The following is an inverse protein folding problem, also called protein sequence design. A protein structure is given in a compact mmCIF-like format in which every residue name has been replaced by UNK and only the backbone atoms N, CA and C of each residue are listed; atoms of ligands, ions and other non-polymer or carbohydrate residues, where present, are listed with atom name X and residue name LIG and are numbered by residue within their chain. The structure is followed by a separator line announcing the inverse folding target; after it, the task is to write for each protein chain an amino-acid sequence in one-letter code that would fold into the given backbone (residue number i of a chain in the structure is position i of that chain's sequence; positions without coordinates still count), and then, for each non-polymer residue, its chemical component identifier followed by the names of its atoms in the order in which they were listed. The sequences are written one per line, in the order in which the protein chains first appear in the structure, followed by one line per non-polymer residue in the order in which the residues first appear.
data_IF_678713855379
#
_entry.id   IF_678713855379
#
_cell.length_a   1.000
_cell.length_b   1.000
_cell.length_c   1.000
_cell.angle_alpha   90.00
_cell.angle_beta   90.00
_cell.angle_gamma   90.00
#
_symmetry.space_group_name_H-M   'P 1'
#
loop_
_entity.id
_entity.type
_entity.pdbx_description
1 polymer ?
#
# COMPACT_ATOMS: atom_id res chain seq x y z
N UNK A 1 -11.32 -7.83 44.63
CA UNK A 1 -11.99 -7.42 43.80
C UNK A 1 -11.67 -6.01 43.78
N UNK A 2 -11.22 -5.35 42.91
CA UNK A 2 -10.99 -4.29 42.48
C UNK A 2 -10.36 -3.94 41.23
N UNK A 3 -11.49 -4.06 39.94
CA UNK A 3 -10.85 -3.91 38.71
C UNK A 3 -10.46 -2.09 38.36
N UNK A 4 -9.32 -1.88 37.53
CA UNK A 4 -9.47 -0.44 37.36
C UNK A 4 -9.84 -0.57 35.64
N UNK A 5 -10.56 0.60 35.44
CA UNK A 5 -11.65 1.13 34.54
C UNK A 5 -10.48 0.89 33.00
N UNK A 6 -11.00 0.47 32.01
CA UNK A 6 -11.23 0.63 30.38
C UNK A 6 -10.87 1.91 30.60
N UNK A 7 -9.93 2.62 30.03
CA UNK A 7 -9.65 4.07 29.63
C UNK A 7 -9.65 3.51 27.87
N UNK A 8 -10.59 4.36 27.08
CA UNK A 8 -11.27 4.42 25.55
C UNK A 8 -10.22 4.60 25.09
N UNK A 9 -9.77 4.36 23.77
CA UNK A 9 -9.03 4.44 22.85
C UNK A 9 -7.86 5.84 22.92
N UNK A 10 -6.57 5.93 22.87
CA UNK A 10 -5.63 6.34 22.59
C UNK A 10 -5.14 6.65 21.07
N UNK A 11 -5.88 7.35 20.35
CA UNK A 11 -5.72 8.06 18.81
C UNK A 11 -3.88 8.13 19.15
N UNK A 12 -3.45 7.49 18.42
CA UNK A 12 -2.02 7.75 17.95
C UNK A 12 -2.38 9.19 17.18
N UNK A 13 -1.70 10.02 17.71
CA UNK A 13 -1.43 11.59 16.97
C UNK A 13 -1.34 11.65 16.00
N UNK A 14 -2.67 12.60 15.62
CA UNK A 14 -2.85 13.43 14.25
C UNK A 14 -2.36 14.77 14.61
N UNK A 15 -1.61 15.65 14.30
CA UNK A 15 -0.88 15.63 12.96
C UNK A 15 0.57 16.61 13.04
N UNK A 16 1.84 15.64 12.47
CA UNK A 16 2.87 16.96 12.34
C UNK A 16 2.55 18.09 10.48
N UNK A 17 1.98 18.76 10.48
CA UNK A 17 1.58 19.35 9.15
C UNK A 17 3.22 19.84 7.73
N UNK A 18 3.97 19.16 8.47
CA UNK A 18 4.76 18.74 7.43
C UNK A 18 5.32 17.54 7.05
N UNK A 19 3.78 16.51 7.18
CA UNK A 19 4.51 15.37 6.69
C UNK A 19 4.06 15.55 5.27
N UNK A 20 5.37 14.49 4.36
CA UNK A 20 5.47 14.89 2.90
C UNK A 20 3.18 14.46 2.20
N UNK A 21 3.02 15.01 1.39
CA UNK A 21 1.61 14.36 1.10
C UNK A 21 1.80 13.51 -0.02
N UNK A 22 2.52 12.37 0.01
CA UNK A 22 2.31 11.59 -1.02
C UNK A 22 1.45 10.13 -1.07
N UNK A 23 0.99 10.22 -1.65
CA UNK A 23 -0.46 9.28 -1.68
C UNK A 23 0.55 7.57 -1.99
N UNK A 24 1.31 7.56 -2.50
CA UNK A 24 2.32 6.16 -3.05
C UNK A 24 1.99 6.18 -4.71
N UNK A 25 0.48 6.99 -5.15
CA UNK A 25 0.95 7.29 -6.90
C UNK A 25 2.29 8.30 -7.13
N UNK A 26 2.92 7.05 -7.96
CA UNK A 26 3.89 7.46 -8.68
C UNK A 26 3.80 7.90 -10.23
N UNK A 27 2.76 9.26 -10.62
CA UNK A 27 2.56 8.89 -12.21
C UNK A 27 2.26 10.54 -12.57
N UNK A 28 3.13 11.17 -13.66
CA UNK A 28 3.07 12.49 -13.61
C UNK A 28 1.71 12.51 -14.58
N UNK A 29 1.06 13.72 -14.60
CA UNK A 29 0.23 14.15 -15.28
C UNK A 29 1.20 14.82 -16.48
N UNK A 30 0.45 14.34 -17.91
CA UNK A 30 1.83 14.52 -19.26
C UNK A 30 1.08 16.07 -19.54
N UNK A 31 0.30 16.87 -19.41
CA UNK A 31 -0.24 18.15 -19.74
C UNK A 31 0.13 18.86 -18.23
N UNK A 32 0.34 18.99 -17.22
CA UNK A 32 0.08 19.79 -15.79
C UNK A 32 1.28 19.51 -15.50
N UNK A 33 1.98 18.38 -15.77
CA UNK A 33 3.47 18.00 -15.19
C UNK A 33 3.38 18.21 -13.52
N UNK A 34 2.58 17.40 -13.04
CA UNK A 34 2.24 17.39 -11.43
C UNK A 34 2.01 16.18 -11.28
N UNK A 35 2.68 15.44 -10.54
CA UNK A 35 2.16 13.68 -10.09
C UNK A 35 0.59 13.61 -9.22
N UNK A 36 -0.37 12.72 -10.16
CA UNK A 36 -1.40 12.74 -10.04
C UNK A 36 -2.53 12.23 -8.81
N UNK A 37 -1.24 12.08 -7.85
CA UNK A 37 -1.14 11.06 -6.55
C UNK A 37 -1.41 12.76 -5.77
N UNK A 38 -0.20 12.89 -5.90
CA UNK A 38 0.16 14.21 -4.62
C UNK A 38 -0.10 15.91 -5.46
N UNK A 39 0.01 15.66 -6.07
CA UNK A 39 -0.15 17.01 -7.09
C UNK A 39 1.03 18.07 -7.09
N UNK A 40 2.06 17.53 -6.37
CA UNK A 40 3.12 17.70 -6.28
C UNK A 40 3.99 18.33 -7.73
N UNK A 41 4.70 19.41 -8.38
CA UNK A 41 5.43 19.35 -9.39
C UNK A 41 7.13 18.72 -9.41
N UNK A 42 7.61 18.13 -10.75
CA UNK A 42 8.62 16.97 -9.87
C UNK A 42 10.18 18.28 -9.25
N UNK A 43 9.66 19.26 -9.59
CA UNK A 43 10.64 20.55 -8.48
C UNK A 43 10.45 20.15 -6.96
N UNK A 44 8.91 19.92 -6.69
CA UNK A 44 8.77 20.28 -5.51
C UNK A 44 8.69 19.12 -4.34
N UNK A 45 9.07 17.65 -5.79
CA UNK A 45 9.09 16.46 -4.76
C UNK A 45 10.48 16.35 -4.69
N UNK A 46 11.50 17.11 -5.95
CA UNK A 46 13.05 16.93 -5.62
C UNK A 46 13.37 17.61 -4.50
N UNK A 47 13.01 18.72 -4.24
CA UNK A 47 13.30 20.01 -3.21
C UNK A 47 12.81 19.72 -1.71
N UNK A 48 12.05 18.49 -1.95
CA UNK A 48 11.35 18.29 -0.75
C UNK A 48 12.20 17.94 0.63
N UNK A 49 12.83 17.09 0.55
CA UNK A 49 14.08 16.45 1.33
C UNK A 49 14.50 17.57 2.55
N UNK A 50 15.36 19.08 1.45
CA UNK A 50 15.94 19.95 2.07
C UNK A 50 15.34 21.10 2.33
N UNK A 51 13.67 20.99 1.83
CA UNK A 51 12.58 21.99 2.15
C UNK A 51 12.82 22.67 3.40
N UNK A 52 12.82 23.99 3.88
CA UNK A 52 12.49 24.23 5.14
C UNK A 52 11.03 23.93 5.45
N UNK A 53 10.97 24.22 7.05
CA UNK A 53 9.07 24.25 7.18
C UNK A 53 8.19 24.86 6.82
N UNK A 54 8.68 26.24 6.39
CA UNK A 54 8.37 27.43 5.82
C UNK A 54 7.93 27.01 4.28
N UNK A 55 8.94 26.49 3.43
CA UNK A 55 9.10 26.10 1.95
C UNK A 55 7.75 24.83 2.10
N UNK A 56 7.97 23.52 3.05
CA UNK A 56 7.35 22.79 3.04
C UNK A 56 5.79 22.85 2.87
N UNK A 57 5.46 23.99 3.91
CA UNK A 57 4.14 24.57 4.03
C UNK A 57 3.42 25.12 2.86
N UNK A 58 4.29 26.31 2.10
CA UNK A 58 3.86 26.74 0.98
C UNK A 58 3.71 26.01 0.10
N UNK A 59 4.44 24.79 0.00
CA UNK A 59 4.17 23.56 -1.47
C UNK A 59 2.97 23.55 -0.96
N UNK A 60 2.52 22.89 0.35
CA UNK A 60 1.65 21.96 0.92
C UNK A 60 0.24 22.65 0.48
N UNK A 61 0.56 24.36 0.61
CA UNK A 61 -0.72 25.47 0.24
C UNK A 61 -0.80 25.78 -1.53
N UNK A 62 0.45 25.57 -2.02
CA UNK A 62 0.08 25.28 -3.46
C UNK A 62 -0.38 24.19 -4.07
N UNK A 63 -0.87 22.94 -3.42
CA UNK A 63 -0.78 21.54 -3.76
C UNK A 63 -2.61 21.28 -3.63
N UNK A 64 -2.87 22.25 -1.90
CA UNK A 64 -4.40 22.40 -1.61
C UNK A 64 -4.67 23.28 -2.87
N UNK A 65 -4.38 24.44 -3.82
CA UNK A 65 -4.64 25.22 -4.56
C UNK A 65 -5.20 23.99 -5.97
N UNK A 66 -4.24 23.44 -5.90
CA UNK A 66 -4.27 22.38 -7.15
C UNK A 66 -5.26 21.79 -7.21
N UNK A 67 -5.58 20.91 -5.94
CA UNK A 67 -6.30 19.87 -6.10
C UNK A 67 -7.48 20.23 -6.20
N UNK A 68 -8.31 21.76 -6.12
CA UNK A 68 -9.60 21.93 -6.06
C UNK A 68 -10.75 20.86 -5.09
N UNK A 69 -11.61 21.84 -4.84
CA UNK A 69 -12.99 21.33 -3.57
C UNK A 69 -13.30 20.32 -3.91
N UNK A 70 -13.48 19.14 -4.01
CA UNK A 70 -13.49 17.80 -4.42
C UNK A 70 -12.76 16.53 -4.85
N UNK A 71 -11.60 16.79 -4.98
CA UNK A 71 -10.43 15.65 -5.48
C UNK A 71 -10.12 15.02 -3.98
N UNK A 72 -10.57 14.28 -3.65
CA UNK A 72 -9.86 13.39 -2.53
C UNK A 72 -8.60 12.56 -3.23
N UNK A 73 -7.31 12.37 -2.53
CA UNK A 73 -6.52 11.01 -2.83
C UNK A 73 -7.04 10.06 -3.21
N UNK A 74 -7.10 9.74 -4.78
CA UNK A 74 -7.17 8.32 -4.60
C UNK A 74 -5.95 7.20 -4.45
N UNK A 75 -6.25 6.63 -3.44
CA UNK A 75 -5.49 5.30 -3.03
C UNK A 75 -6.47 4.17 -3.66
N UNK A 76 -4.88 4.02 -4.58
CA UNK A 76 -5.51 2.39 -5.10
C UNK A 76 -5.73 1.45 -3.67
N UNK A 77 -7.31 1.24 -3.24
CA UNK A 77 -7.63 0.45 -2.34
C UNK A 77 -7.92 -1.12 -3.30
N UNK A 78 -7.51 -1.99 -2.92
CA UNK A 78 -7.26 -3.64 -3.62
C UNK A 78 -8.91 -4.38 -3.00
N UNK A 79 -9.44 -4.48 -3.63
CA UNK A 79 -10.41 -5.31 -3.33
C UNK A 79 -9.89 -6.08 -2.29
N UNK A 80 -10.46 -6.78 -1.49
CA UNK A 80 -10.17 -7.99 -0.11
C UNK A 80 -11.11 -8.72 -0.20
N UNK A 81 -11.11 -10.38 -0.76
CA UNK A 81 -12.22 -11.55 -0.39
C UNK A 81 -12.84 -11.13 0.88
N UNK A 82 -14.27 -11.85 0.68
CA UNK A 82 -15.26 -11.28 1.96
C UNK A 82 -14.68 -12.03 3.22
N UNK A 83 -13.93 -13.24 3.04
CA UNK A 83 -13.17 -14.02 4.09
C UNK A 83 -12.09 -13.16 4.28
N UNK A 84 -11.48 -12.25 4.13
CA UNK A 84 -10.17 -11.41 4.18
C UNK A 84 -8.83 -12.03 4.06
N UNK A 85 -8.79 -13.34 3.40
CA UNK A 85 -7.62 -14.34 2.40
C UNK A 85 -6.60 -13.50 1.95
N UNK A 86 -7.61 -12.72 1.01
CA UNK A 86 -6.85 -12.65 -0.31
C UNK A 86 -7.12 -10.95 -0.80
N UNK A 87 -6.48 -10.06 -1.08
CA UNK A 87 -6.70 -8.98 -2.01
C UNK A 87 -6.30 -9.11 -3.61
N UNK A 88 -6.99 -8.56 -4.30
CA UNK A 88 -6.65 -8.45 -5.50
C UNK A 88 -5.80 -7.23 -6.25
N UNK A 89 -4.84 -7.75 -7.05
CA UNK A 89 -4.16 -6.97 -8.06
C UNK A 89 -4.09 -7.30 -9.63
N UNK A 90 -4.60 -6.70 -10.01
CA UNK A 90 -4.25 -6.95 -11.92
C UNK A 90 -5.47 -8.36 -11.85
N UNK A 91 -6.49 -8.66 -11.17
CA UNK A 91 -7.49 -9.88 -11.26
C UNK A 91 -6.40 -10.93 -10.59
N UNK A 92 -5.28 -10.82 -10.24
CA UNK A 92 -4.59 -12.10 -9.11
C UNK A 92 -4.66 -11.70 -7.56
N UNK A 93 -5.01 -13.21 -7.50
CA UNK A 93 -5.11 -13.16 -5.81
C UNK A 93 -3.44 -12.73 -5.11
N UNK A 94 -3.49 -12.39 -3.85
CA UNK A 94 -2.13 -12.13 -3.17
C UNK A 94 -2.89 -12.02 -1.40
N UNK A 95 -2.07 -13.05 -1.50
CA UNK A 95 -2.56 -13.49 0.27
C UNK A 95 -2.40 -12.00 1.27
N UNK A 96 -3.34 -11.78 2.39
CA UNK A 96 -3.25 -10.81 2.97
C UNK A 96 -2.09 -11.43 4.45
N UNK A 97 -1.40 -10.44 5.26
CA UNK A 97 -0.78 -10.19 6.44
C UNK A 97 -1.59 -11.18 6.98
N UNK A 98 -1.61 -12.06 8.24
CA UNK A 98 -1.94 -12.67 9.07
C UNK A 98 -2.71 -11.62 10.07
N UNK A 99 -3.88 -11.60 10.30
CA UNK A 99 -4.86 -10.70 10.90
C UNK A 99 -3.94 -10.60 12.19
N UNK A 100 -3.93 -11.77 13.31
CA UNK A 100 -4.01 -12.12 14.03
C UNK A 100 -2.32 -11.88 15.00
N UNK A 101 -1.88 -11.38 14.01
CA UNK A 101 -0.20 -10.52 14.58
C UNK A 101 -0.50 -9.39 15.63
N UNK A 102 0.05 -9.55 16.49
CA UNK A 102 0.61 -8.22 17.43
C UNK A 102 0.51 -7.23 16.82
N UNK A 103 -0.02 -6.08 17.00
CA UNK A 103 0.20 -4.40 16.20
C UNK A 103 1.75 -3.87 16.20
N UNK A 104 2.61 -4.76 17.64
CA UNK A 104 3.96 -4.34 17.68
C UNK A 104 4.59 -5.24 16.99
N UNK A 105 4.24 -6.38 16.86
CA UNK A 105 5.28 -7.36 16.25
C UNK A 105 5.30 -7.33 14.06
N UNK A 106 4.16 -6.82 14.07
CA UNK A 106 3.73 -6.22 12.65
C UNK A 106 4.57 -4.94 12.23
N UNK A 107 4.79 -4.22 13.68
CA UNK A 107 5.47 -3.22 13.08
C UNK A 107 6.63 -3.22 12.25
N UNK A 108 7.19 -4.18 13.49
CA UNK A 108 8.76 -4.86 13.35
C UNK A 108 9.10 -5.49 11.82
N UNK A 109 7.87 -6.32 11.48
CA UNK A 109 8.17 -7.21 10.62
C UNK A 109 7.59 -6.31 8.82
N UNK A 110 7.00 -5.35 9.20
CA UNK A 110 6.72 -4.10 8.17
C UNK A 110 8.35 -3.54 7.81
N UNK A 111 8.97 -3.28 8.71
CA UNK A 111 9.94 -2.65 9.10
C UNK A 111 10.79 -3.16 8.30
N UNK A 112 10.97 -4.74 8.80
CA UNK A 112 11.99 -5.11 7.94
C UNK A 112 11.88 -6.07 6.39
N UNK A 113 10.91 -5.71 6.21
CA UNK A 113 10.48 -5.78 4.62
C UNK A 113 10.47 -4.85 3.80
N UNK A 114 10.47 -3.41 4.49
CA UNK A 114 10.99 -2.14 3.98
C UNK A 114 12.25 -2.35 3.65
N UNK A 115 13.17 -2.41 4.75
CA UNK A 115 14.71 -2.45 4.88
C UNK A 115 14.63 -3.38 3.92
N UNK A 116 14.64 -4.29 3.88
CA UNK A 116 15.08 -5.40 2.73
C UNK A 116 15.17 -5.01 1.41
N UNK A 117 13.50 -4.30 1.03
CA UNK A 117 13.01 -3.67 -0.58
C UNK A 117 14.27 -2.45 -0.63
N UNK A 118 14.16 -1.84 0.16
CA UNK A 118 15.41 -0.77 -0.23
C UNK A 118 17.11 -1.29 -0.19
N UNK A 119 17.19 -2.17 0.86
CA UNK A 119 18.35 -2.86 0.50
C UNK A 119 18.53 -3.59 -1.28
N UNK A 120 17.70 -4.00 -1.41
CA UNK A 120 17.48 -5.13 -3.06
C UNK A 120 17.25 -3.92 -3.96
N UNK A 121 16.70 -2.42 -4.19
CA UNK A 121 16.75 -1.90 -4.93
C UNK A 121 18.20 -0.89 -4.85
N UNK A 122 19.27 -0.59 -3.81
CA UNK A 122 20.37 -0.29 -4.11
C UNK A 122 21.32 -1.14 -4.65
N UNK A 123 21.50 -2.88 -3.98
CA UNK A 123 22.17 -3.65 -5.57
C UNK A 123 21.78 -3.35 -6.53
N UNK A 124 20.70 -3.58 -6.63
CA UNK A 124 19.88 -3.29 -8.21
C UNK A 124 20.98 -2.08 -9.43
N UNK A 125 20.91 -0.90 -8.50
CA UNK A 125 21.81 0.14 -8.76
C UNK A 125 22.94 -0.10 -9.03
N UNK A 126 23.90 -0.85 -7.67
CA UNK A 126 25.50 -1.39 -7.58
C UNK A 126 25.76 -2.15 -8.69
N UNK A 127 24.64 -2.86 -8.81
CA UNK A 127 24.68 -4.01 -10.31
C UNK A 127 25.42 -5.44 -9.12
N UNK A 128 25.38 -4.76 -7.87
CA UNK A 128 25.82 -6.27 -6.79
C UNK A 128 25.08 -6.99 -7.25
N UNK A 129 24.71 -8.34 -7.78
CA UNK A 129 24.07 -9.68 -7.84
C UNK A 129 24.12 -10.43 -6.25
N UNK A 130 25.09 -10.72 -5.72
CA UNK A 130 25.25 -11.30 -4.42
C UNK A 130 24.23 -10.62 -3.23
N UNK A 131 24.59 -9.16 -3.08
CA UNK A 131 23.86 -8.28 -2.49
C UNK A 131 22.39 -8.53 -2.43
N UNK A 132 21.78 -8.35 -3.93
CA UNK A 132 20.36 -8.34 -4.67
C UNK A 132 19.50 -9.90 -4.26
N UNK A 133 20.66 -11.00 -4.09
CA UNK A 133 19.86 -12.04 -3.69
C UNK A 133 19.28 -12.25 -2.50
N UNK A 134 20.92 -11.77 -1.43
CA UNK A 134 20.89 -11.95 0.15
C UNK A 134 19.41 -11.01 0.55
N UNK A 135 19.40 -10.10 0.03
CA UNK A 135 17.78 -8.99 -0.10
C UNK A 135 16.58 -9.72 -0.40
N UNK A 136 16.70 -10.60 -1.50
CA UNK A 136 15.70 -10.97 -1.89
C UNK A 136 15.23 -12.24 -0.66
N UNK A 137 16.07 -12.63 -0.27
CA UNK A 137 15.82 -13.68 0.90
C UNK A 137 15.20 -13.17 1.67
N UNK A 138 15.56 -11.96 2.46
CA UNK A 138 15.33 -11.35 3.36
C UNK A 138 13.63 -11.04 3.23
N UNK A 139 13.38 -10.69 1.35
CA UNK A 139 12.16 -10.10 1.32
C UNK A 139 11.28 -11.20 1.64
N UNK A 140 11.63 -12.41 1.06
CA UNK A 140 10.75 -13.83 1.68
C UNK A 140 10.81 -14.09 3.02
N UNK A 141 11.89 -14.10 4.07
CA UNK A 141 11.62 -14.29 5.11
C UNK A 141 10.57 -13.38 5.85
N UNK A 142 11.02 -12.05 5.32
CA UNK A 142 9.85 -10.68 6.01
C UNK A 142 8.13 -10.97 5.70
N UNK A 143 8.02 -11.48 4.56
CA UNK A 143 6.95 -12.18 4.09
C UNK A 143 6.09 -13.20 4.52
N UNK A 144 6.91 -14.19 4.65
CA UNK A 144 6.50 -15.67 5.58
C UNK A 144 5.96 -15.49 6.71
N UNK A 145 7.08 -14.44 7.49
CA UNK A 145 6.70 -14.19 9.07
C UNK A 145 5.21 -13.32 9.47
N UNK A 146 5.34 -12.42 7.85
CA UNK A 146 4.22 -11.56 8.02
C UNK A 146 2.56 -11.73 7.81
N UNK A 147 2.78 -13.87 7.33
CA UNK A 147 1.82 -14.78 6.58
C UNK A 147 1.74 -14.76 5.22
N UNK A 148 1.93 -13.70 4.40
CA UNK A 148 1.61 -13.41 2.86
C UNK A 148 2.33 -14.32 2.26
N UNK A 149 3.19 -15.11 2.60
CA UNK A 149 3.90 -16.84 2.23
C UNK A 149 3.93 -17.27 3.47
N UNK A 150 4.70 -18.79 2.45
CA UNK A 150 4.50 -19.67 3.35
C UNK A 150 3.54 -20.54 3.73
N UNK A 151 3.29 -21.45 4.78
CA UNK A 151 2.04 -21.99 5.34
C UNK A 151 1.09 -21.10 5.59
N UNK A 152 0.03 -21.38 5.29
CA UNK A 152 -1.66 -20.90 5.48
C UNK A 152 -2.05 -20.04 7.11
N UNK A 153 -2.31 -19.16 7.25
CA UNK A 153 -2.39 -18.66 8.68
C UNK A 153 -3.89 -19.30 8.88
N UNK A 154 -4.72 -19.57 8.09
CA UNK A 154 -6.24 -19.98 8.50
C UNK A 154 -5.86 -21.61 9.06
N UNK A 155 -6.97 -22.20 9.81
CA UNK A 155 -6.92 -23.85 10.52
C UNK A 155 -8.19 -24.61 9.58
N UNK A 156 -9.00 -23.78 8.67
CA UNK A 156 -10.24 -24.15 8.34
C UNK A 156 -9.81 -25.66 7.27
N UNK A 157 -8.43 -25.79 6.67
CA UNK A 157 -8.15 -26.56 5.95
C UNK A 157 -8.08 -26.12 4.45
N UNK A 158 -8.67 -25.25 4.19
CA UNK A 158 -8.88 -24.34 3.05
C UNK A 158 -7.30 -24.45 1.87
N UNK A 159 -7.55 -25.01 0.95
CA UNK A 159 -6.39 -24.93 -0.21
C UNK A 159 -5.95 -23.14 0.01
N UNK A 160 -4.68 -22.84 -0.22
CA UNK A 160 -3.96 -22.02 -0.82
C UNK A 160 -4.18 -21.20 -2.06
N UNK A 161 -4.89 -20.09 -2.90
CA UNK A 161 -5.06 -19.72 -3.92
C UNK A 161 -4.24 -18.47 -4.02
N UNK A 162 -2.83 -18.22 -2.90
CA UNK A 162 -2.26 -17.20 -3.32
C UNK A 162 -1.57 -17.39 -4.93
N UNK A 163 -1.65 -15.84 -5.09
CA UNK A 163 -1.17 -15.46 -6.90
C UNK A 163 -1.75 -16.69 -7.96
N UNK A 164 -2.99 -16.54 -7.94
CA UNK A 164 -4.16 -17.37 -8.88
C UNK A 164 -4.62 -16.34 -9.22
N UNK A 165 -5.51 -16.82 -10.55
CA UNK A 165 -6.36 -15.77 -11.03
C UNK A 165 -7.69 -15.67 -9.99
N UNK A 166 -8.03 -14.74 -9.53
CA UNK A 166 -9.16 -14.68 -9.01
C UNK A 166 -10.80 -15.27 -9.70
N UNK A 167 -10.88 -15.15 -10.99
CA UNK A 167 -11.52 -15.95 -12.11
C UNK A 167 -11.51 -17.24 -12.22
N UNK A 168 -10.03 -17.97 -11.26
CA UNK A 168 -10.39 -19.42 -11.57
C UNK A 168 -9.84 -20.12 -9.80
N UNK A 169 -10.54 -19.31 -8.96
CA UNK A 169 -10.66 -19.76 -7.71
C UNK A 169 -11.90 -19.84 -7.05
N UNK A 170 -12.75 -20.25 -5.93
CA UNK A 170 -13.70 -20.43 -5.39
C UNK A 170 -14.11 -18.57 -5.54
N UNK A 171 -13.08 -17.49 -5.54
CA UNK A 171 -13.75 -16.36 -5.46
C UNK A 171 -14.17 -16.17 -6.75
N UNK A 172 -14.16 -16.55 -7.97
CA UNK A 172 -14.40 -16.14 -9.36
C UNK A 172 -15.81 -15.29 -8.88
N UNK A 173 -17.17 -15.83 -8.78
CA UNK A 173 -18.60 -15.05 -8.67
C UNK A 173 -18.29 -13.76 -7.81
N UNK A 174 -17.42 -13.82 -6.77
CA UNK A 174 -17.62 -12.28 -6.14
C UNK A 174 -16.74 -11.69 -6.92
N UNK A 175 -15.74 -12.44 -7.59
CA UNK A 175 -14.65 -10.54 -8.37
C UNK A 175 -15.39 -10.46 -9.65
N UNK A 176 -16.16 -11.62 -10.02
CA UNK A 176 -17.11 -10.88 -11.57
C UNK A 176 -18.00 -9.98 -10.78
N UNK A 177 -18.59 -9.71 -9.82
CA UNK A 177 -19.60 -9.02 -9.54
C UNK A 177 -19.19 -7.54 -9.11
N UNK A 178 -17.47 -7.54 -8.93
CA UNK A 178 -17.14 -6.17 -8.53
C UNK A 178 -17.17 -4.91 -9.30
N UNK A 179 -17.19 -5.84 -11.36
CA UNK A 179 -17.43 -5.05 -12.64
C UNK A 179 -15.36 -4.52 -12.39
N UNK A 180 -15.31 -4.50 -13.95
CA UNK A 180 -14.17 -3.60 -14.33
C UNK A 180 -13.87 -2.58 -13.73
N UNK A 181 -12.90 -2.51 -12.40
CA UNK A 181 -12.29 -1.62 -11.90
C UNK A 181 -11.37 -0.62 -12.72
N UNK A 182 -11.51 -1.10 -14.06
CA UNK A 182 -10.89 -0.31 -15.23
C UNK A 182 -11.35 0.04 -16.38
N UNK A 183 -12.50 -0.39 -16.72
CA UNK A 183 -12.96 0.19 -18.06
C UNK A 183 -14.18 1.08 -17.88
N UNK A 184 -14.81 2.39 -18.60
CA UNK A 184 -15.58 2.86 -18.49
C UNK A 184 -16.70 1.95 -18.94
N UNK A 185 -17.82 2.11 -18.44
CA UNK A 185 -18.85 1.94 -18.37
C UNK A 185 -19.72 1.90 -19.70
N UNK A 186 -19.27 1.51 -20.90
CA UNK A 186 -19.87 1.86 -22.01
C UNK A 186 -21.80 1.35 -21.67
N UNK A 187 -22.52 2.74 -21.83
CA UNK A 187 -23.80 2.44 -21.35
C UNK A 187 -24.04 2.10 -22.68
N UNK A 188 -25.22 0.66 -22.91
CA UNK A 188 -25.98 0.40 -23.65
C UNK A 188 -26.77 1.33 -23.89
N UNK A 189 -26.52 2.01 -25.31
CA UNK A 189 -28.24 2.72 -25.70
C UNK A 189 -28.85 1.61 -26.72
N UNK A 190 -30.54 1.49 -26.17
CA UNK A 190 -30.88 1.08 -27.10
C UNK A 190 -31.58 1.89 -28.24
#
# INVERSE_FOLDING_TARGET
MAAPAIQAGKRCAMTDPSASPCTGHCTLDPTQQHCLGCHRSLAEIAAWPDASPTARRAILAAVAARQGPGRAAVHKTHPVTPDGRYFVVRGRLWRCSDPRLDPAERAVLVQALMTARRAKGQAMRQGDAAAREAARAQVETAKQALGERGPVWWDDGAPDYNRHLARNSPYAEWFAGLGDPGLPQMEKST
#
